data_IF_348554048934
#
_entry.id   IF_348554048934
#
_cell.length_a   1.000
_cell.length_b   1.000
_cell.length_c   1.000
_cell.angle_alpha   90.00
_cell.angle_beta   90.00
_cell.angle_gamma   90.00
#
_symmetry.space_group_name_H-M   'P 1'
#
loop_
_entity.id
_entity.type
_entity.pdbx_description
1 polymer ?
#
# COMPACT_ATOMS: atom_id res chain seq x y z
N UNK A 1 -18.36 -10.31 8.49
CA UNK A 1 -17.46 -11.36 7.47
C UNK A 1 -18.03 -11.55 5.97
N UNK A 2 -19.26 -12.62 6.00
CA UNK A 2 -19.55 -13.55 5.16
C UNK A 2 -20.67 -12.00 4.46
N UNK A 3 -21.24 -11.88 5.19
CA UNK A 3 -22.63 -10.78 4.13
C UNK A 3 -21.51 -9.42 3.73
N UNK A 4 -20.13 -8.83 4.17
CA UNK A 4 -19.49 -7.64 2.96
C UNK A 4 -18.90 -8.77 1.88
N UNK A 5 -18.28 -10.13 2.08
CA UNK A 5 -17.93 -10.95 1.24
C UNK A 5 -18.98 -10.96 0.16
N UNK A 6 -20.29 -11.29 0.35
CA UNK A 6 -21.26 -11.33 -0.70
C UNK A 6 -21.87 -10.07 -1.73
N UNK A 7 -21.53 -8.71 -0.73
CA UNK A 7 -21.71 -7.78 -1.04
C UNK A 7 -20.88 -7.24 -2.11
N UNK A 8 -19.93 -7.54 -2.01
CA UNK A 8 -18.57 -6.92 -2.47
C UNK A 8 -18.54 -8.51 -4.00
N UNK A 9 -18.66 -9.39 -3.30
CA UNK A 9 -18.79 -10.43 -4.53
C UNK A 9 -20.16 -10.27 -5.25
N UNK A 10 -21.18 -9.64 -5.00
CA UNK A 10 -22.25 -9.16 -5.94
C UNK A 10 -22.09 -7.88 -7.14
N UNK A 11 -21.50 -7.11 -6.47
CA UNK A 11 -20.55 -5.76 -7.00
C UNK A 11 -19.28 -6.12 -7.93
N UNK A 12 -18.94 -7.16 -8.02
CA UNK A 12 -17.71 -7.30 -8.48
C UNK A 12 -18.05 -8.60 -9.64
N UNK A 13 -19.14 -9.40 -9.72
CA UNK A 13 -19.68 -10.20 -10.75
C UNK A 13 -20.53 -9.47 -11.42
N UNK A 14 -20.68 -8.63 -11.79
CA UNK A 14 -21.61 -7.58 -12.31
C UNK A 14 -20.40 -6.44 -13.07
N UNK A 15 -19.51 -6.93 -13.03
CA UNK A 15 -18.23 -5.65 -13.38
C UNK A 15 -17.22 -6.35 -14.27
N UNK A 16 -17.48 -7.53 -14.96
CA UNK A 16 -17.12 -9.04 -16.17
C UNK A 16 -15.19 -8.26 -15.81
N UNK A 17 -14.78 -7.88 -14.42
CA UNK A 17 -13.54 -7.65 -14.15
C UNK A 17 -12.68 -8.83 -14.49
N UNK A 18 -13.50 -9.83 -13.45
CA UNK A 18 -12.45 -11.37 -13.94
C UNK A 18 -13.42 -12.32 -14.63
N UNK A 19 -12.54 -12.70 -15.79
CA UNK A 19 -13.64 -13.80 -16.74
C UNK A 19 -14.35 -15.30 -15.87
N UNK A 20 -15.10 -15.64 -16.51
CA UNK A 20 -15.82 -16.91 -16.20
C UNK A 20 -14.83 -18.29 -16.00
N UNK A 21 -13.40 -18.12 -16.93
CA UNK A 21 -13.06 -18.79 -16.71
C UNK A 21 -11.63 -18.70 -15.16
N UNK A 22 -11.10 -17.29 -14.97
CA UNK A 22 -10.42 -17.68 -13.76
C UNK A 22 -11.17 -17.51 -12.72
N UNK A 23 -12.93 -17.29 -12.91
CA UNK A 23 -13.33 -17.60 -11.52
C UNK A 23 -13.09 -18.90 -11.13
N UNK A 24 -13.82 -20.08 -12.32
CA UNK A 24 -13.83 -21.45 -12.19
C UNK A 24 -12.13 -21.90 -11.95
N UNK A 25 -11.24 -21.47 -12.30
CA UNK A 25 -9.79 -21.64 -11.40
C UNK A 25 -9.64 -21.67 -10.49
N UNK A 26 -10.20 -20.31 -9.98
CA UNK A 26 -10.03 -19.74 -8.45
C UNK A 26 -11.00 -20.80 -7.70
N UNK A 27 -12.10 -21.00 -7.81
CA UNK A 27 -12.92 -22.11 -7.25
C UNK A 27 -12.57 -23.30 -7.40
N UNK A 28 -11.58 -24.15 -7.90
CA UNK A 28 -11.16 -25.32 -8.16
C UNK A 28 -10.09 -25.45 -7.90
N UNK A 29 -9.05 -24.24 -6.70
CA UNK A 29 -8.51 -23.97 -6.20
C UNK A 29 -7.68 -24.38 -5.20
N UNK A 30 -7.38 -25.24 -4.46
CA UNK A 30 -6.99 -25.44 -3.02
C UNK A 30 -6.86 -24.57 -2.50
N UNK A 31 -7.07 -24.04 -1.09
CA UNK A 31 -6.77 -22.92 0.09
C UNK A 31 -5.12 -23.51 0.13
N UNK A 32 -4.48 -21.70 -0.04
CA UNK A 32 -3.24 -21.94 0.35
C UNK A 32 -2.62 -22.04 -1.16
N UNK A 33 -3.15 -22.46 -2.03
CA UNK A 33 -2.32 -22.49 -3.31
C UNK A 33 -2.14 -21.04 -3.66
N UNK A 34 -1.27 -21.12 -4.67
CA UNK A 34 -0.70 -19.99 -5.44
C UNK A 34 -1.43 -20.10 -7.08
N UNK A 35 -2.35 -19.39 -7.75
CA UNK A 35 -3.15 -19.25 -8.67
C UNK A 35 -2.87 -17.96 -9.41
N UNK A 36 -2.61 -17.99 -10.67
CA UNK A 36 -2.52 -16.41 -11.74
C UNK A 36 -4.17 -16.43 -12.38
N UNK A 37 -4.24 -15.37 -12.13
CA UNK A 37 -6.42 -15.09 -12.29
C UNK A 37 -5.40 -13.27 -12.87
N UNK A 38 -7.01 -13.22 -14.20
CA UNK A 38 -6.76 -11.91 -14.66
C UNK A 38 -8.10 -10.71 -14.36
N UNK A 39 -7.43 -9.66 -13.48
CA UNK A 39 -8.28 -8.74 -12.83
C UNK A 39 -8.23 -7.46 -13.71
N UNK A 40 -9.17 -6.80 -14.65
CA UNK A 40 -9.17 -6.00 -15.87
C UNK A 40 -8.45 -5.81 -16.59
N UNK A 41 -8.02 -7.57 -17.33
CA UNK A 41 -6.98 -7.50 -18.16
C UNK A 41 -5.83 -7.80 -17.82
N UNK A 42 -5.45 -7.61 -16.10
CA UNK A 42 -4.19 -7.84 -15.45
C UNK A 42 -3.53 -9.12 -14.72
N UNK A 43 -2.95 -9.76 -15.45
CA UNK A 43 -2.58 -10.95 -14.79
C UNK A 43 -1.68 -11.19 -13.29
N UNK A 44 -2.74 -11.43 -12.48
CA UNK A 44 -1.53 -11.39 -11.11
C UNK A 44 -1.96 -12.55 -10.29
N UNK A 45 -0.91 -12.79 -9.41
CA UNK A 45 -0.45 -14.10 -8.95
C UNK A 45 -1.02 -13.74 -7.22
N UNK A 46 -2.21 -14.66 -7.19
CA UNK A 46 -2.43 -14.68 -5.59
C UNK A 46 -2.54 -16.35 -4.87
N UNK A 47 -2.75 -16.14 -3.53
CA UNK A 47 -2.72 -17.14 -2.84
C UNK A 47 -4.14 -17.41 -2.54
N UNK A 48 -4.84 -18.76 -2.74
CA UNK A 48 -5.90 -18.63 -2.56
C UNK A 48 -6.61 -18.97 -1.45
N UNK A 49 -7.57 -18.15 -0.93
CA UNK A 49 -8.37 -18.28 0.66
C UNK A 49 -7.63 -17.06 1.22
N UNK A 50 -6.41 -16.82 1.21
CA UNK A 50 -5.69 -15.09 1.17
C UNK A 50 -6.56 -13.78 1.37
N UNK A 51 -6.17 -12.88 2.09
CA UNK A 51 -6.62 -11.74 1.58
C UNK A 51 -6.44 -11.27 0.42
N UNK A 52 -5.80 -11.82 -0.62
CA UNK A 52 -4.88 -10.95 -2.16
C UNK A 52 -5.63 -10.77 -3.02
N UNK A 53 -6.98 -11.76 -2.93
CA UNK A 53 -7.83 -11.27 -4.15
C UNK A 53 -8.66 -10.46 -4.07
N UNK A 54 -8.76 -9.85 -2.46
CA UNK A 54 -9.79 -8.26 -2.07
C UNK A 54 -9.12 -7.15 -2.53
N UNK A 55 -7.58 -7.77 -1.78
CA UNK A 55 -7.01 -6.18 -2.39
C UNK A 55 -6.52 -6.17 -3.76
N UNK A 56 -6.66 -7.48 -3.98
CA UNK A 56 -6.36 -6.96 -5.69
C UNK A 56 -7.26 -6.15 -6.52
N UNK A 57 -8.47 -6.81 -6.00
CA UNK A 57 -9.98 -5.89 -6.68
C UNK A 57 -10.02 -4.58 -6.33
N UNK A 58 -9.72 -4.41 -4.69
CA UNK A 58 -9.43 -2.87 -4.30
C UNK A 58 -8.60 -1.96 -5.38
N UNK A 59 -7.27 -2.39 -5.51
CA UNK A 59 -6.40 -1.61 -6.46
C UNK A 59 -6.49 -1.77 -7.51
N UNK A 60 -6.82 -2.79 -8.33
CA UNK A 60 -7.30 -2.70 -10.12
C UNK A 60 -8.60 -2.20 -10.54
N UNK A 61 -9.17 -2.16 -9.20
CA UNK A 61 -10.52 -1.39 -9.67
C UNK A 61 -10.50 0.38 -9.34
N UNK A 62 -9.48 1.05 -9.33
CA UNK A 62 -9.44 2.18 -9.47
C UNK A 62 -9.44 2.97 -8.07
N UNK A 63 -9.21 2.16 -7.22
CA UNK A 63 -8.40 2.98 -5.36
C UNK A 63 -7.95 3.93 -5.64
N UNK A 64 -6.59 4.13 -7.02
CA UNK A 64 -5.80 5.07 -7.11
C UNK A 64 -5.92 6.31 -7.36
N UNK A 65 -6.98 5.93 -8.60
CA UNK A 65 -7.73 7.11 -9.64
C UNK A 65 -7.36 8.35 -8.82
N UNK A 66 -8.29 8.84 -7.71
CA UNK A 66 -7.68 10.03 -6.80
C UNK A 66 -6.34 10.53 -6.97
N UNK A 67 -5.32 9.94 -7.62
CA UNK A 67 -4.09 10.50 -7.97
C UNK A 67 -3.67 11.40 -9.03
N UNK A 68 -4.84 11.12 -9.85
CA UNK A 68 -5.13 11.70 -11.43
C UNK A 68 -5.61 13.34 -11.10
N UNK A 69 -5.91 13.73 -10.04
CA UNK A 69 -6.47 14.88 -9.41
C UNK A 69 -5.20 15.37 -8.89
N UNK A 70 -3.80 14.87 -8.53
CA UNK A 70 -2.85 15.54 -8.12
C UNK A 70 -1.78 15.48 -8.82
N UNK A 71 -1.97 14.38 -9.92
CA UNK A 71 -0.84 13.77 -10.73
C UNK A 71 -0.92 14.15 -12.25
N UNK A 72 -0.04 14.54 -13.85
CA UNK A 72 -0.99 14.01 -14.98
C UNK A 72 -0.62 12.46 -15.40
N UNK A 73 -1.29 11.96 -16.18
CA UNK A 73 -1.42 10.66 -16.76
C UNK A 73 0.42 10.16 -17.16
N UNK A 74 1.22 11.44 -18.17
CA UNK A 74 2.30 11.75 -18.46
C UNK A 74 3.30 11.54 -17.18
N UNK A 75 3.24 11.24 -15.75
CA UNK A 75 3.95 12.01 -14.60
C UNK A 75 4.67 10.71 -14.92
N UNK A 76 6.54 11.22 -14.73
CA UNK A 76 7.27 10.23 -14.87
C UNK A 76 8.39 10.56 -13.69
N UNK A 77 7.83 11.10 -12.13
CA UNK A 77 8.60 11.12 -11.45
C UNK A 77 8.61 10.24 -10.70
N UNK A 78 9.08 9.91 -9.14
CA UNK A 78 9.56 8.79 -8.62
C UNK A 78 7.96 8.83 -7.52
N UNK A 79 7.83 7.33 -7.36
CA UNK A 79 6.38 6.91 -6.74
C UNK A 79 7.14 5.74 -5.56
N UNK A 80 6.44 6.42 -4.35
CA UNK A 80 7.01 5.17 -3.43
C UNK A 80 5.78 4.58 -2.71
N UNK A 81 5.77 3.28 -3.06
CA UNK A 81 4.73 2.34 -2.27
C UNK A 81 5.41 1.95 -0.82
N UNK A 82 5.01 2.61 0.07
CA UNK A 82 5.33 1.83 1.31
C UNK A 82 4.09 1.01 2.11
N UNK A 83 4.78 -0.22 2.20
CA UNK A 83 3.92 -1.44 2.38
C UNK A 83 2.95 -2.39 0.95
N UNK A 84 4.11 -2.74 0.09
CA UNK A 84 3.91 -3.29 -0.99
C UNK A 84 2.99 -4.74 -1.23
N UNK A 85 3.32 -5.04 0.29
CA UNK A 85 2.59 -6.23 -0.25
C UNK A 85 3.25 -7.51 -0.96
N UNK A 86 1.66 -7.58 -1.64
CA UNK A 86 2.75 -8.73 -2.68
C UNK A 86 2.28 -8.18 -4.17
N UNK A 87 2.58 -6.66 -4.35
CA UNK A 87 2.78 -5.73 -5.56
C UNK A 87 1.56 -5.15 -5.72
N UNK A 88 0.41 -5.22 -5.54
CA UNK A 88 -0.50 -5.51 -6.33
C UNK A 88 -1.21 -3.81 -6.16
N UNK A 89 -0.94 -3.28 -5.33
CA UNK A 89 -1.25 -1.73 -5.69
C UNK A 89 0.54 -1.02 -6.59
N UNK A 90 1.65 -1.71 -6.46
CA UNK A 90 2.86 -0.77 -7.62
C UNK A 90 2.51 -1.45 -8.69
N UNK A 91 1.50 -2.11 -9.25
CA UNK A 91 0.76 -3.24 -10.75
C UNK A 91 -0.17 -1.67 -10.94
N UNK A 92 -1.22 -1.24 -10.13
CA UNK A 92 -1.87 -0.09 -10.22
C UNK A 92 -1.23 1.00 -10.75
N UNK A 93 -0.90 1.34 -9.65
CA UNK A 93 0.25 2.78 -9.89
C UNK A 93 1.03 2.33 -11.22
N UNK A 94 1.40 1.63 -11.58
CA UNK A 94 2.05 1.40 -12.87
C UNK A 94 1.25 1.77 -13.89
N UNK A 95 -0.27 0.81 -13.87
CA UNK A 95 -1.14 1.19 -14.55
C UNK A 95 -1.19 2.87 -14.98
N UNK A 96 -1.62 3.74 -14.03
CA UNK A 96 -1.87 4.80 -13.80
C UNK A 96 -0.68 6.01 -14.42
N UNK A 97 0.65 5.62 -13.77
CA UNK A 97 1.71 6.18 -14.28
C UNK A 97 2.66 5.30 -14.83
N UNK A 98 2.19 5.13 -15.91
CA UNK A 98 3.53 4.18 -17.03
C UNK A 98 5.01 4.63 -16.90
N UNK A 99 5.17 5.43 -17.15
CA UNK A 99 6.73 6.39 -17.02
C UNK A 99 7.45 6.38 -16.01
N UNK A 100 6.54 6.34 -14.73
CA UNK A 100 6.81 6.62 -13.55
C UNK A 100 7.96 5.43 -12.67
N UNK A 101 9.16 6.15 -12.13
CA UNK A 101 9.98 5.30 -10.93
C UNK A 101 9.07 4.34 -9.95
N UNK A 102 9.14 3.75 -9.73
CA UNK A 102 8.30 2.75 -8.50
C UNK A 102 9.48 2.59 -7.71
N UNK A 103 9.60 2.78 -6.49
CA UNK A 103 10.03 2.07 -5.62
C UNK A 103 9.25 1.76 -3.57
N UNK A 104 9.08 -0.30 -4.35
CA UNK A 104 8.29 -0.59 -3.02
C UNK A 104 9.02 -0.84 -2.30
N UNK A 105 8.28 -0.87 -0.88
CA UNK A 105 8.84 -1.01 0.46
C UNK A 105 7.69 -1.92 1.15
N UNK A 106 8.25 -3.32 1.42
CA UNK A 106 7.98 -4.54 2.02
C UNK A 106 8.33 -5.11 3.35
N UNK A 107 7.83 -5.00 4.34
CA UNK A 107 8.70 -5.59 5.08
C UNK A 107 8.60 -7.41 5.51
N UNK A 108 7.82 -7.77 5.08
CA UNK A 108 7.50 -9.42 5.59
C UNK A 108 7.20 -9.86 4.34
N UNK A 109 8.90 -11.21 4.78
CA UNK A 109 9.08 -12.07 3.70
C UNK A 109 8.65 -13.10 3.03
N UNK A 110 6.95 -13.14 3.68
CA UNK A 110 6.25 -14.23 3.25
C UNK A 110 5.14 -13.21 1.95
N UNK A 111 6.01 -12.27 1.90
CA UNK A 111 5.07 -11.45 0.90
C UNK A 111 6.04 -10.84 -0.12
N UNK A 112 7.21 -11.04 -0.19
CA UNK A 112 8.22 -10.70 -1.13
C UNK A 112 7.94 -11.70 -2.25
N UNK A 113 8.47 -12.38 -1.55
CA UNK A 113 8.22 -13.63 -2.91
C UNK A 113 7.19 -13.11 -4.00
N UNK A 114 5.76 -13.41 -3.24
CA UNK A 114 4.94 -12.99 -4.30
C UNK A 114 5.02 -11.85 -5.25
N UNK A 115 5.31 -10.85 -4.05
CA UNK A 115 5.70 -8.95 -4.61
C UNK A 115 6.64 -9.50 -5.93
N UNK A 116 7.80 -10.10 -5.77
CA UNK A 116 8.30 -9.87 -7.35
C UNK A 116 8.07 -11.11 -8.12
N UNK A 117 6.98 -12.14 -7.81
CA UNK A 117 6.35 -12.96 -8.64
C UNK A 117 5.53 -11.57 -9.29
N UNK A 118 4.76 -10.65 -9.05
CA UNK A 118 3.78 -10.21 -9.62
C UNK A 118 4.26 -8.86 -10.18
N UNK A 119 5.60 -8.55 -10.14
CA UNK A 119 6.25 -7.19 -10.34
C UNK A 119 7.36 -7.57 -11.61
N UNK A 120 7.32 -9.18 -11.50
CA UNK A 120 8.44 -9.57 -12.44
C UNK A 120 8.68 -8.95 -14.16
N UNK A 121 8.00 -8.16 -14.39
CA UNK A 121 7.62 -8.10 -15.88
C UNK A 121 7.63 -6.20 -15.90
N UNK A 122 7.65 -5.77 -14.63
CA UNK A 122 7.97 -4.22 -14.72
C UNK A 122 9.23 -3.64 -14.58
N UNK A 123 9.57 -2.59 -15.47
CA UNK A 123 10.93 -1.78 -15.62
C UNK A 123 10.68 -0.68 -14.56
N UNK A 124 11.66 0.22 -14.46
CA UNK A 124 11.84 1.75 -13.45
C UNK A 124 10.89 0.83 -12.22
N UNK A 125 11.66 -0.27 -11.68
CA UNK A 125 11.16 -0.71 -10.52
C UNK A 125 12.40 -1.01 -9.41
N UNK A 126 12.41 -0.63 -8.16
CA UNK A 126 12.58 -0.87 -7.32
C UNK A 126 12.17 -1.72 -6.05
N UNK A 127 12.45 -2.41 -5.62
CA UNK A 127 12.03 -3.49 -4.64
C UNK A 127 13.20 -3.21 -3.16
N UNK A 128 12.56 -2.99 -1.98
CA UNK A 128 13.34 -2.40 -0.43
C UNK A 128 12.85 -3.29 0.56
N UNK A 129 13.68 -4.53 0.89
CA UNK A 129 13.03 -4.81 1.81
C UNK A 129 13.29 -4.49 2.78
N UNK A 130 12.30 -4.27 3.72
CA UNK A 130 12.61 -3.38 5.55
C UNK A 130 10.88 -2.53 6.04
N UNK A 131 11.42 -2.05 6.86
CA UNK A 131 9.79 -0.94 7.40
C UNK A 131 10.10 0.17 7.26
N UNK A 132 9.13 1.27 6.66
CA UNK A 132 9.27 2.17 6.62
C UNK A 132 9.21 3.01 7.80
N UNK A 133 10.13 4.00 8.49
CA UNK A 133 10.11 4.59 9.79
C UNK A 133 10.49 5.84 9.73
N UNK A 134 10.09 6.99 10.57
CA UNK A 134 10.46 7.88 10.59
C UNK A 134 11.69 8.12 11.29
N UNK A 135 12.62 7.49 12.26
CA UNK A 135 14.02 7.52 12.32
C UNK A 135 14.21 6.08 12.44
N UNK A 136 15.77 5.46 11.91
CA UNK A 136 16.69 4.23 12.27
C UNK A 136 16.72 4.54 13.82
N UNK A 137 16.43 3.48 14.24
CA UNK A 137 16.79 3.10 15.72
C UNK A 137 17.19 1.50 15.62
N UNK A 138 17.98 1.13 14.54
CA UNK A 138 18.07 -0.31 14.23
C UNK A 138 17.00 -0.97 13.55
N UNK A 139 17.02 -2.76 13.76
CA UNK A 139 16.29 -3.31 13.39
C UNK A 139 14.71 -3.50 13.65
N UNK A 140 13.42 -3.17 13.02
CA UNK A 140 12.01 -2.91 13.72
C UNK A 140 11.60 -4.49 13.65
N UNK A 141 10.97 -4.95 15.11
CA UNK A 141 10.30 -6.28 15.20
C UNK A 141 8.68 -6.12 13.97
N UNK A 142 8.54 -7.46 13.70
CA UNK A 142 7.30 -6.95 12.65
C UNK A 142 6.58 -7.96 13.75
N UNK A 143 5.17 -8.01 13.29
CA UNK A 143 4.16 -8.48 14.45
C UNK A 143 3.00 -9.12 14.02
N UNK A 144 2.54 -10.26 14.39
CA UNK A 144 1.28 -10.77 13.11
C UNK A 144 0.13 -10.59 14.60
N UNK A 145 -0.76 -9.70 13.22
CA UNK A 145 -1.96 -9.39 14.43
C UNK A 145 -3.12 -10.33 14.41
N UNK A 146 -3.04 -11.25 13.32
CA UNK A 146 -3.88 -12.72 13.30
C UNK A 146 -4.61 -12.20 12.53
N UNK A 147 -4.94 -11.07 11.60
CA UNK A 147 -5.84 -10.35 10.36
C UNK A 147 -5.68 -10.92 8.90
N UNK A 148 -4.25 -12.13 8.44
CA UNK A 148 -4.18 -12.40 7.54
C UNK A 148 -2.49 -11.88 7.68
N UNK A 149 -1.80 -12.44 6.09
CA UNK A 149 -0.58 -11.65 5.49
C UNK A 149 -0.40 -10.09 5.17
N UNK A 150 -2.04 -9.28 5.57
CA UNK A 150 -1.72 -8.30 5.06
C UNK A 150 -1.31 -7.03 6.25
N UNK A 151 -1.84 -8.11 7.27
CA UNK A 151 -2.18 -7.15 8.64
C UNK A 151 -0.76 -7.26 9.82
N UNK A 152 0.46 -7.61 9.43
CA UNK A 152 1.75 -7.10 9.60
C UNK A 152 1.81 -5.72 10.27
N UNK A 153 2.51 -5.63 11.57
CA UNK A 153 2.35 -4.50 11.63
C UNK A 153 4.05 -4.07 12.67
N UNK A 154 4.52 -2.47 12.38
CA UNK A 154 5.93 -2.91 13.08
C UNK A 154 5.62 -2.11 14.59
N UNK A 155 3.92 -1.77 14.74
CA UNK A 155 3.83 -1.06 15.93
C UNK A 155 4.08 -2.34 17.63
N UNK A 156 4.58 -1.77 18.13
CA UNK A 156 5.06 -2.84 19.18
C UNK A 156 4.24 -3.50 20.31
N UNK A 157 2.94 -2.65 20.52
CA UNK A 157 1.52 -2.94 21.10
C UNK A 157 0.56 -2.74 20.61
N UNK A 158 -0.20 -2.85 18.92
CA UNK A 158 -1.00 -2.42 18.61
C UNK A 158 -2.22 -2.71 19.35
N UNK A 159 -3.10 -1.59 18.93
CA UNK A 159 -4.40 -1.92 20.15
C UNK A 159 -5.63 -2.63 19.98
N UNK A 160 -5.45 -3.35 18.61
CA UNK A 160 -6.43 -4.80 18.16
C UNK A 160 -5.99 -5.87 18.35
N UNK A 161 -4.52 -6.32 18.90
CA UNK A 161 -3.80 -7.58 19.19
C UNK A 161 -2.76 -6.63 20.28
N UNK A 162 -2.49 -6.51 21.37
CA UNK A 162 -1.75 -5.94 22.21
C UNK A 162 -0.29 -6.98 22.34
N UNK A 163 -0.72 -8.37 22.26
CA UNK A 163 0.30 -9.50 22.23
C UNK A 163 0.20 -10.26 21.14
N UNK A 164 0.18 -9.10 19.92
CA UNK A 164 0.82 -9.87 18.70
C UNK A 164 1.90 -10.44 18.92
N UNK A 165 2.39 -11.31 18.43
CA UNK A 165 3.45 -12.51 18.12
C UNK A 165 4.52 -11.68 17.23
N UNK A 166 5.47 -11.62 17.88
CA UNK A 166 6.70 -11.27 17.00
C UNK A 166 6.69 -12.92 15.86
N UNK A 167 7.30 -11.88 14.49
CA UNK A 167 7.41 -12.64 13.56
C UNK A 167 9.14 -13.13 13.55
N UNK A 168 9.54 -11.74 12.68
CA UNK A 168 11.21 -11.29 12.91
C UNK A 168 11.50 -10.55 12.75
N UNK A 169 12.71 -9.79 12.46
CA UNK A 169 13.06 -8.48 12.56
C UNK A 169 13.61 -8.23 11.12
N UNK A 170 13.08 -7.03 10.62
CA UNK A 170 13.29 -6.65 9.59
C UNK A 170 14.26 -4.96 9.43
N UNK A 171 15.05 -4.67 8.32
CA UNK A 171 15.70 -3.40 8.31
C UNK A 171 14.72 -2.40 8.74
N UNK A 172 15.21 -1.44 9.32
CA UNK A 172 14.18 0.11 9.51
C UNK A 172 14.98 0.45 8.08
N UNK A 173 13.75 1.12 7.29
CA UNK A 173 13.63 2.11 6.03
C UNK A 173 13.34 3.35 6.19
N UNK A 174 14.34 4.62 5.95
CA UNK A 174 13.90 5.95 6.17
C UNK A 174 13.66 6.56 4.59
N UNK A 175 13.06 7.34 4.70
CA UNK A 175 12.78 8.31 3.28
C UNK A 175 14.09 8.82 2.87
N UNK A 176 14.94 9.33 3.43
CA UNK A 176 16.43 9.56 2.96
C UNK A 176 17.45 8.37 3.49
N UNK A 177 16.76 7.72 3.63
CA UNK A 177 17.98 6.28 3.28
C UNK A 177 17.37 5.08 1.59
N UNK A 178 16.87 5.82 1.41
CA UNK A 178 16.31 5.75 -0.12
C UNK A 178 17.17 5.93 -1.18
N UNK A 179 18.38 6.69 -0.84
CA UNK A 179 19.47 7.37 -1.92
C UNK A 179 18.77 8.34 -3.00
N UNK A 180 17.63 8.93 -2.51
CA UNK A 180 16.99 10.09 -3.45
C UNK A 180 16.82 11.24 -2.25
N UNK A 181 16.44 12.12 -2.87
CA UNK A 181 16.23 13.11 -1.68
C UNK A 181 14.60 13.24 -1.64
N UNK A 182 14.14 13.61 -0.59
CA UNK A 182 12.59 13.35 -0.30
C UNK A 182 11.90 14.32 -0.99
N UNK A 183 11.94 15.34 -1.75
CA UNK A 183 11.73 16.31 -2.74
C UNK A 183 11.32 15.73 -3.84
N UNK A 184 12.13 14.78 -4.29
CA UNK A 184 12.37 13.96 -5.54
C UNK A 184 11.02 12.97 -5.82
N UNK A 185 10.70 12.55 -4.06
CA UNK A 185 9.42 11.91 -4.12
C UNK A 185 8.35 12.67 -4.53
N UNK A 186 7.64 12.57 -5.95
CA UNK A 186 6.63 13.32 -5.96
C UNK A 186 5.59 12.11 -5.55
N UNK A 187 4.93 11.15 -5.20
CA UNK A 187 3.85 10.24 -4.40
C UNK A 187 4.33 9.63 -3.63
N UNK A 188 4.20 9.58 -2.57
CA UNK A 188 4.01 8.48 -1.57
C UNK A 188 2.90 8.07 -1.10
N UNK A 189 2.96 6.34 -1.13
CA UNK A 189 1.69 5.58 -0.70
C UNK A 189 1.99 5.24 0.30
N UNK A 190 1.05 5.70 1.44
CA UNK A 190 1.53 4.95 3.08
C UNK A 190 0.22 3.83 3.37
N UNK A 191 0.54 2.75 3.65
CA UNK A 191 -0.05 1.55 3.93
C UNK A 191 0.51 0.29 4.48
N UNK A 192 0.78 1.18 5.95
CA UNK A 192 2.35 0.58 6.83
C UNK A 192 1.65 -0.11 7.95
N UNK A 193 0.17 -0.11 8.10
CA UNK A 193 -0.32 -1.07 9.37
C UNK A 193 0.20 -0.53 10.88
N UNK A 194 -0.12 1.01 10.94
CA UNK A 194 0.33 1.71 11.91
C UNK A 194 1.57 2.32 12.36
N UNK A 195 2.59 2.19 10.99
CA UNK A 195 3.98 2.85 11.06
C UNK A 195 3.33 4.56 10.80
N UNK A 196 2.67 4.43 10.05
CA UNK A 196 2.11 5.84 10.11
C UNK A 196 2.12 7.12 11.25
N UNK A 197 2.73 6.38 12.36
CA UNK A 197 2.24 7.36 13.65
C UNK A 197 3.54 7.37 13.95
N UNK A 198 4.73 7.00 13.72
CA UNK A 198 6.18 6.58 13.99
C UNK A 198 6.94 7.56 12.81
N UNK A 199 6.22 7.31 11.41
CA UNK A 199 6.01 8.37 10.01
C UNK A 199 6.31 9.91 10.44
N UNK A 200 5.24 9.99 10.90
CA UNK A 200 4.71 12.02 11.11
C UNK A 200 4.79 12.32 12.16
N UNK A 201 5.97 11.42 13.04
CA UNK A 201 6.12 11.86 14.40
C UNK A 201 7.58 12.54 14.39
N UNK A 202 8.12 11.32 13.74
CA UNK A 202 10.01 11.89 13.45
C UNK A 202 10.35 11.85 12.33
N UNK A 203 9.56 11.88 10.88
CA UNK A 203 9.98 12.95 9.63
C UNK A 203 9.73 13.80 8.80
N UNK A 204 9.15 14.53 10.09
CA UNK A 204 7.86 15.28 9.54
C UNK A 204 8.73 16.54 8.32
N UNK A 205 9.85 16.48 8.74
CA UNK A 205 10.97 17.25 7.49
C UNK A 205 10.88 16.74 5.75
N UNK A 206 11.42 15.81 5.79
CA UNK A 206 11.46 14.56 4.85
C UNK A 206 9.88 14.57 4.47
N UNK A 207 9.00 14.42 4.83
CA UNK A 207 7.52 14.50 4.56
C UNK A 207 7.20 15.96 3.94
N UNK A 208 7.24 16.97 4.86
CA UNK A 208 6.71 17.86 4.23
C UNK A 208 7.78 18.91 2.61
N UNK A 209 8.46 18.02 2.39
CA UNK A 209 8.87 17.66 0.78
C UNK A 209 8.74 17.33 -0.34
N UNK A 210 8.15 15.98 0.15
CA UNK A 210 6.74 14.94 -0.45
C UNK A 210 5.72 15.62 -1.29
N UNK A 211 5.91 15.71 -2.63
CA UNK A 211 4.88 16.51 -3.30
C UNK A 211 3.10 15.99 -2.90
N UNK A 212 2.87 14.65 -3.21
CA UNK A 212 1.52 14.10 -2.74
C UNK A 212 1.76 12.65 -1.59
N UNK A 213 0.48 12.78 -0.42
CA UNK A 213 0.98 11.76 0.15
C UNK A 213 -0.78 11.14 -0.06
N UNK A 214 -0.54 9.82 -0.41
CA UNK A 214 -1.52 8.97 -0.41
C UNK A 214 -1.67 7.84 0.84
N UNK A 215 -2.42 8.03 2.25
CA UNK A 215 -2.48 7.50 3.05
C UNK A 215 -3.91 6.83 3.99
N UNK A 216 -3.15 5.47 4.20
CA UNK A 216 -4.81 5.11 4.99
C UNK A 216 -3.79 5.08 6.71
N UNK A 217 -5.40 5.70 6.98
CA UNK A 217 -4.50 5.93 8.56
C UNK A 217 -4.60 4.49 9.49
N UNK A 218 -4.14 4.16 10.35
CA UNK A 218 -4.54 3.18 10.96
C UNK A 218 -4.94 3.52 12.19
N UNK A 219 -5.89 4.59 12.77
CA UNK A 219 -6.29 4.74 14.34
C UNK A 219 -6.43 3.48 15.29
N UNK A 220 -7.27 2.37 14.45
CA UNK A 220 -7.50 1.33 15.35
C UNK A 220 -6.24 0.16 16.06
N UNK A 221 -5.02 0.37 15.28
CA UNK A 221 -4.12 0.28 15.53
C UNK A 221 -3.11 0.66 16.50
N UNK A 222 -3.34 2.05 16.75
CA UNK A 222 -2.45 2.91 17.55
C UNK A 222 -2.95 4.23 17.37
N UNK A 223 -3.47 4.88 18.51
CA UNK A 223 -3.87 6.12 18.79
C UNK A 223 -2.84 7.19 18.50
N UNK A 224 -3.78 8.20 18.07
CA UNK A 224 -3.42 9.74 17.64
C UNK A 224 -2.79 9.73 15.89
N UNK A 225 -2.71 8.43 15.43
CA UNK A 225 -2.36 8.57 13.80
C UNK A 225 -2.58 9.62 13.39
N UNK A 226 -4.36 9.26 13.36
CA UNK A 226 -4.92 10.63 12.71
C UNK A 226 -4.17 12.24 13.20
N UNK A 227 -4.89 12.07 13.98
CA UNK A 227 -4.07 13.56 14.86
C UNK A 227 -3.36 14.23 14.13
N UNK A 228 -1.51 12.99 14.18
CA UNK A 228 -0.99 13.38 13.36
C UNK A 228 -0.61 13.72 11.54
N UNK A 229 -1.22 13.02 11.03
CA UNK A 229 -1.65 13.23 9.50
C UNK A 229 -2.61 14.34 9.50
N UNK A 230 -3.94 14.89 10.38
CA UNK A 230 -4.23 15.62 10.31
C UNK A 230 -3.50 17.35 10.27
N UNK A 231 -2.89 17.04 11.67
CA UNK A 231 -1.64 18.25 11.63
C UNK A 231 -0.50 18.70 10.68
N UNK A 232 -0.31 17.30 10.24
CA UNK A 232 1.00 17.72 9.07
C UNK A 232 0.42 18.33 7.92
N UNK A 233 -1.02 17.78 7.39
CA UNK A 233 -1.47 18.32 6.36
C UNK A 233 -2.48 20.32 6.72
N UNK A 234 -2.40 20.16 7.63
CA UNK A 234 -3.13 22.01 7.40
C UNK A 234 -2.57 22.82 6.46
N UNK A 235 -1.49 22.61 6.03
CA UNK A 235 -1.04 23.61 4.82
C UNK A 235 -0.78 22.66 3.58
N UNK A 236 -1.95 22.00 3.77
CA UNK A 236 -1.68 21.12 2.58
C UNK A 236 -3.64 21.31 1.79
N UNK A 237 -3.61 20.75 0.74
CA UNK A 237 -4.71 20.55 0.12
C UNK A 237 -4.84 19.34 0.34
N UNK A 238 -6.01 19.05 1.57
CA UNK A 238 -6.70 18.01 2.10
C UNK A 238 -7.68 17.23 1.29
N UNK A 239 -7.99 16.21 0.91
CA UNK A 239 -8.85 15.35 -0.09
C UNK A 239 -9.09 13.88 0.74
N UNK A 240 -10.47 13.82 1.00
CA UNK A 240 -10.95 12.23 1.92
C UNK A 240 -10.96 11.52 0.62
N UNK A 241 -10.72 9.76 0.89
CA UNK A 241 -10.96 9.16 -0.05
C UNK A 241 -11.96 8.19 0.51
N UNK A 242 -11.58 6.98 0.39
CA UNK A 242 -13.06 6.31 0.82
C UNK A 242 -12.25 5.13 1.88
N UNK A 243 -12.99 4.75 2.95
CA UNK A 243 -12.53 4.54 4.28
C UNK A 243 -11.74 5.17 5.03
N UNK A 244 -10.62 4.70 5.56
CA UNK A 244 -9.27 5.55 6.32
C UNK A 244 -8.76 6.07 5.48
N UNK A 245 -8.52 6.38 4.15
CA UNK A 245 -7.69 6.68 3.16
C UNK A 245 -8.02 8.46 3.03
N UNK A 246 -6.84 8.86 2.41
CA UNK A 246 -6.60 10.40 2.30
C UNK A 246 -5.83 10.93 1.24
N UNK A 247 -6.19 11.98 0.85
CA UNK A 247 -4.72 12.49 -0.39
C UNK A 247 -4.40 13.76 0.14
N UNK A 248 -3.08 14.24 0.27
CA UNK A 248 -3.13 15.29 0.50
C UNK A 248 -1.37 15.57 -0.09
N UNK A 249 -1.95 16.92 -0.49
CA UNK A 249 -1.65 17.68 -1.42
C UNK A 249 -0.24 18.99 -0.85
N UNK A 250 0.75 18.86 -1.67
CA UNK A 250 1.81 19.90 -1.01
C UNK A 250 0.60 21.29 -1.78
N UNK A 251 1.03 22.54 -1.39
CA UNK A 251 1.08 23.78 -2.35
C UNK A 251 1.75 23.79 -3.40
N UNK A 252 1.09 24.47 -4.54
CA UNK A 252 1.54 24.26 -5.37
C UNK A 252 1.86 22.77 -6.85
N UNK A 253 1.61 22.35 -5.87
CA UNK A 253 1.26 21.09 -6.91
C UNK A 253 -0.08 21.17 -7.56
N UNK A 254 -0.55 20.72 -9.19
CA UNK A 254 -1.57 20.63 -9.60
C UNK A 254 -2.52 19.87 -8.79
N UNK A 255 -3.42 20.70 -8.09
CA UNK A 255 -5.02 19.55 -8.03
C UNK A 255 -5.81 19.76 -9.29
N UNK A 256 -5.98 19.13 -10.06
CA UNK A 256 -6.88 19.37 -11.26
C UNK A 256 -8.50 18.72 -10.35
N UNK A 257 -9.43 19.53 -10.96
CA UNK A 257 -10.81 19.71 -10.05
C UNK A 257 -11.49 18.68 -10.96
#
# INVERSE_FOLDING_TARGET
MIRVILQVFKNYLFQKSISPKDWARYFFTSKGQLIQIRINGIPVWIRKGSPDLYVAMGCLYGEFEILRRACPADYDGVIVDAGGYTGLSALALRRLFPEAQIIVIEPALENLDLLKKNLSTMDNLRIVHGALVGRDKGPVQLKNRGTGEWGFTAVDRPLDNADAPTMHSVPAVTLGSLGLKPSEIGILKLDIEGGEFDLFSHDRESLNQVGVVYAELHYRIITGCSDLFFEYSKERTLIKCAGEKFLSVREGEAVRG
#
